data_IF_840312047879
#
_entry.id   IF_840312047879
#
_cell.length_a   1.000
_cell.length_b   1.000
_cell.length_c   1.000
_cell.angle_alpha   90.00
_cell.angle_beta   90.00
_cell.angle_gamma   90.00
#
_symmetry.space_group_name_H-M   'P 1'
#
loop_
_entity.id
_entity.type
_entity.pdbx_description
1 polymer ?
#
# COMPACT_ATOMS: atom_id res chain seq x y z
N UNK A 1 43.98 37.16 0.04
CA UNK A 1 42.50 36.21 -1.28
C UNK A 1 42.25 34.89 -0.02
N UNK A 2 41.20 35.87 0.13
CA UNK A 2 39.90 34.81 0.92
C UNK A 2 39.49 33.23 0.29
N UNK A 3 39.93 32.31 0.55
CA UNK A 3 39.44 31.25 0.46
C UNK A 3 38.23 30.87 0.97
N UNK A 4 37.27 30.87 0.51
CA UNK A 4 36.17 30.16 1.27
C UNK A 4 35.70 28.84 0.85
N UNK A 5 35.66 28.25 1.64
CA UNK A 5 35.67 26.72 1.89
C UNK A 5 33.95 26.28 1.85
N UNK A 6 33.32 26.33 0.67
CA UNK A 6 31.87 25.76 1.12
C UNK A 6 31.91 24.22 1.35
N UNK A 7 30.96 24.30 2.27
CA UNK A 7 31.36 22.73 3.10
C UNK A 7 29.70 22.44 2.67
N UNK A 8 29.74 21.37 1.60
CA UNK A 8 27.73 20.94 1.32
C UNK A 8 27.53 20.09 1.70
N UNK A 9 26.72 20.00 3.09
CA UNK A 9 26.27 19.23 3.84
C UNK A 9 25.33 18.35 3.16
N UNK A 10 25.82 17.33 2.23
CA UNK A 10 25.37 16.38 0.99
C UNK A 10 24.23 15.54 2.39
N UNK A 11 22.89 16.00 2.74
CA UNK A 11 21.84 15.56 3.91
C UNK A 11 21.32 14.42 3.08
N UNK A 12 21.82 13.13 3.09
CA UNK A 12 21.25 11.98 2.20
C UNK A 12 20.40 11.43 2.63
N UNK A 13 18.79 11.99 1.89
CA UNK A 13 17.64 12.13 1.94
C UNK A 13 17.44 10.46 1.40
N UNK A 14 17.61 9.32 2.95
CA UNK A 14 16.95 8.28 2.47
C UNK A 14 15.53 8.10 1.81
N UNK A 15 15.86 8.02 0.40
CA UNK A 15 14.70 7.82 -0.44
C UNK A 15 13.95 6.29 0.09
N UNK A 16 13.26 5.82 0.91
CA UNK A 16 12.94 4.67 1.15
C UNK A 16 11.88 3.94 -0.24
N UNK A 17 12.68 3.41 -0.96
CA UNK A 17 11.92 2.81 -2.42
C UNK A 17 11.45 1.80 -1.59
N UNK A 18 9.79 1.93 -1.63
CA UNK A 18 8.66 0.99 -1.79
C UNK A 18 9.28 0.37 -2.79
N UNK A 19 9.43 -1.17 -2.34
CA UNK A 19 9.78 -2.17 -3.45
C UNK A 19 8.39 -3.05 -3.71
N UNK A 20 8.39 -3.05 -4.34
CA UNK A 20 7.00 -4.09 -4.94
C UNK A 20 6.93 -5.43 -4.17
N UNK A 21 5.55 -6.06 -3.99
CA UNK A 21 5.66 -7.18 -3.36
C UNK A 21 6.27 -8.38 -3.66
N UNK A 22 6.44 -8.41 -5.39
CA UNK A 22 7.19 -9.22 -5.57
C UNK A 22 8.64 -9.45 -6.05
N UNK A 23 8.99 -8.00 -5.82
CA UNK A 23 10.55 -8.03 -5.45
C UNK A 23 10.94 -7.97 -4.12
N UNK A 24 10.46 -7.94 -2.75
CA UNK A 24 10.26 -8.33 -1.63
C UNK A 24 9.93 -9.86 -1.32
N UNK A 25 9.08 -10.62 -2.15
CA UNK A 25 8.80 -11.73 -1.86
C UNK A 25 8.10 -11.81 -0.72
N UNK A 26 7.27 -10.65 -0.29
CA UNK A 26 6.43 -10.23 1.01
C UNK A 26 4.62 -9.91 0.40
N UNK A 27 3.97 -10.91 0.76
CA UNK A 27 2.65 -10.90 0.30
C UNK A 27 1.41 -10.33 1.38
N UNK A 28 1.71 -9.14 1.19
CA UNK A 28 0.03 -8.70 2.05
C UNK A 28 -1.40 -8.75 1.35
N UNK A 29 -2.66 -9.61 2.30
CA UNK A 29 -3.46 -9.32 1.42
C UNK A 29 -4.38 -8.12 2.24
N UNK A 30 -4.75 -7.17 1.44
CA UNK A 30 -5.04 -5.91 1.96
C UNK A 30 -6.26 -5.91 3.30
N UNK A 31 -6.74 -7.30 3.24
CA UNK A 31 -7.79 -7.15 4.05
C UNK A 31 -7.85 -8.53 4.85
N UNK A 32 -6.55 -9.08 5.35
CA UNK A 32 -6.06 -9.83 6.42
C UNK A 32 -5.09 -9.04 7.47
N UNK A 33 -5.81 -10.06 8.37
CA UNK A 33 -4.43 -10.22 9.52
C UNK A 33 -3.54 -11.02 9.08
N UNK A 34 -3.50 -11.14 8.56
CA UNK A 34 -2.26 -12.21 8.32
C UNK A 34 -1.25 -11.86 6.50
N UNK A 35 -0.37 -12.18 6.56
CA UNK A 35 0.64 -12.04 5.31
C UNK A 35 1.34 -13.63 5.08
N UNK A 36 1.65 -13.54 3.63
CA UNK A 36 2.80 -14.55 3.19
C UNK A 36 4.32 -13.95 2.94
N UNK A 37 5.22 -14.89 3.39
CA UNK A 37 6.45 -14.46 3.48
C UNK A 37 7.40 -15.54 2.75
N UNK A 38 7.87 -15.56 1.37
CA UNK A 38 8.09 -16.72 0.82
C UNK A 38 9.73 -15.91 0.69
N UNK A 39 10.49 -14.75 1.13
CA UNK A 39 11.61 -14.19 0.67
C UNK A 39 13.00 -15.82 0.80
N UNK A 40 12.85 -16.42 1.55
CA UNK A 40 13.37 -17.86 1.99
C UNK A 40 13.64 -18.82 0.67
N UNK A 41 12.73 -18.66 -0.12
CA UNK A 41 12.19 -19.18 -1.56
C UNK A 41 13.12 -18.15 -2.86
N UNK A 42 13.67 -16.73 -2.44
CA UNK A 42 14.02 -16.03 -3.58
C UNK A 42 15.73 -16.60 -3.60
N UNK A 43 15.90 -16.27 -5.18
CA UNK A 43 17.12 -16.28 -5.74
C UNK A 43 17.66 -17.93 -5.22
N UNK A 44 16.23 -19.00 -5.42
CA UNK A 44 16.58 -20.46 -4.83
C UNK A 44 16.17 -20.59 -6.52
N UNK A 45 17.10 -21.59 -7.44
CA UNK A 45 17.04 -22.45 -8.87
C UNK A 45 15.73 -23.60 -8.48
N UNK A 46 14.70 -23.70 -9.21
CA UNK A 46 14.26 -25.08 -8.73
C UNK A 46 14.24 -25.64 -10.47
N UNK A 47 14.28 -27.22 -10.09
CA UNK A 47 14.50 -27.59 -11.39
C UNK A 47 13.32 -29.12 -11.35
N UNK A 48 12.96 -28.95 -12.70
CA UNK A 48 11.15 -29.89 -12.14
C UNK A 48 11.40 -30.37 -13.80
N UNK A 49 11.75 -31.68 -13.93
CA UNK A 49 11.74 -32.84 -15.48
C UNK A 49 10.24 -33.56 -15.40
N UNK A 50 10.09 -33.24 -16.57
CA UNK A 50 8.59 -34.02 -16.94
C UNK A 50 8.20 -34.19 -18.25
N UNK A 51 8.09 -35.43 -18.72
CA UNK A 51 7.64 -36.04 -20.16
C UNK A 51 8.89 -35.13 -21.31
N UNK A 52 9.94 -35.55 -21.41
CA UNK A 52 10.93 -34.74 -22.34
C UNK A 52 10.97 -33.64 -22.08
N UNK A 53 10.41 -32.60 -21.22
CA UNK A 53 10.56 -31.20 -20.74
C UNK A 53 11.35 -31.10 -19.16
N UNK A 54 12.31 -29.99 -19.35
CA UNK A 54 12.87 -29.46 -17.83
C UNK A 54 12.31 -27.93 -17.81
N UNK A 55 11.25 -27.83 -16.73
CA UNK A 55 11.12 -26.77 -15.95
C UNK A 55 11.85 -26.22 -15.22
N UNK A 56 12.57 -24.52 -15.64
CA UNK A 56 13.52 -24.45 -14.66
C UNK A 56 13.09 -22.65 -13.95
N UNK A 57 12.79 -22.60 -12.95
CA UNK A 57 12.40 -21.36 -12.49
C UNK A 57 12.71 -21.15 -10.74
N UNK A 58 12.58 -19.45 -10.70
CA UNK A 58 13.31 -19.04 -9.48
C UNK A 58 11.81 -18.16 -8.68
N UNK A 59 11.58 -17.94 -7.33
CA UNK A 59 10.77 -17.07 -7.03
C UNK A 59 10.77 -16.23 -6.47
N UNK A 60 10.15 -15.00 -7.04
CA UNK A 60 10.48 -13.75 -6.96
C UNK A 60 11.83 -13.42 -7.17
N UNK A 61 12.13 -13.85 -8.14
CA UNK A 61 13.91 -13.73 -8.53
C UNK A 61 13.82 -13.58 -10.01
N UNK A 62 15.34 -13.14 -10.80
CA UNK A 62 15.37 -13.28 -11.71
C UNK A 62 16.22 -15.20 -11.60
N UNK A 63 16.16 -15.66 -12.44
CA UNK A 63 16.51 -17.33 -12.29
C UNK A 63 17.85 -17.26 -13.41
N UNK A 64 19.36 -17.17 -12.54
CA UNK A 64 20.94 -16.94 -13.60
C UNK A 64 20.89 -18.15 -14.58
N UNK A 65 19.72 -19.14 -14.60
CA UNK A 65 20.34 -20.52 -15.36
C UNK A 65 19.55 -20.09 -16.24
N UNK A 66 18.49 -19.23 -16.60
CA UNK A 66 17.80 -19.34 -17.67
C UNK A 66 18.11 -18.25 -18.13
N UNK A 67 18.79 -17.18 -17.51
CA UNK A 67 19.57 -15.89 -18.04
C UNK A 67 20.69 -16.59 -19.38
N UNK A 68 21.36 -17.06 -18.76
CA UNK A 68 22.03 -17.91 -19.45
C UNK A 68 21.73 -18.77 -20.81
N UNK A 69 20.54 -19.18 -20.69
CA UNK A 69 19.91 -19.95 -21.91
C UNK A 69 19.16 -19.46 -22.60
N UNK A 70 18.13 -18.38 -22.27
CA UNK A 70 17.40 -17.64 -23.20
C UNK A 70 18.26 -16.19 -23.59
N UNK A 71 19.00 -15.61 -22.31
CA UNK A 71 19.61 -14.24 -22.68
C UNK A 71 18.82 -12.99 -22.60
N UNK A 72 17.56 -13.55 -21.89
CA UNK A 72 16.77 -12.26 -21.48
C UNK A 72 17.12 -11.57 -20.17
N UNK A 73 17.13 -10.39 -19.91
CA UNK A 73 16.96 -9.67 -18.45
C UNK A 73 16.11 -10.09 -18.06
N UNK A 74 15.60 -10.27 -16.53
CA UNK A 74 14.26 -10.53 -15.57
C UNK A 74 13.88 -12.10 -15.91
N UNK A 75 14.42 -12.77 -17.16
CA UNK A 75 13.91 -14.21 -16.86
C UNK A 75 13.67 -15.02 -15.75
N UNK A 76 12.71 -15.22 -15.43
CA UNK A 76 12.46 -16.01 -14.23
C UNK A 76 12.10 -17.20 -13.90
N UNK A 77 11.52 -17.97 -15.60
CA UNK A 77 11.61 -19.12 -15.59
C UNK A 77 11.75 -19.43 -17.21
N UNK A 78 11.76 -20.56 -17.10
CA UNK A 78 12.33 -21.44 -18.86
C UNK A 78 11.99 -22.83 -18.63
N UNK A 79 11.63 -23.18 -20.47
CA UNK A 79 11.33 -24.24 -20.20
C UNK A 79 11.91 -25.03 -21.10
N UNK A 80 13.20 -25.55 -20.84
CA UNK A 80 14.10 -27.07 -22.00
C UNK A 80 13.39 -27.94 -22.25
N UNK A 81 13.39 -27.85 -23.78
CA UNK A 81 13.25 -28.48 -24.73
C UNK A 81 14.40 -29.08 -25.58
N UNK A 82 13.96 -30.90 -26.58
CA UNK A 82 15.02 -31.43 -27.62
C UNK A 82 15.45 -29.53 -28.02
N UNK A 83 14.21 -28.98 -28.85
CA UNK A 83 14.64 -27.88 -29.80
C UNK A 83 14.66 -26.41 -29.34
N UNK A 84 15.11 -26.94 -27.80
CA UNK A 84 15.71 -25.56 -27.48
C UNK A 84 14.80 -24.59 -26.31
N UNK A 85 15.90 -23.74 -25.53
CA UNK A 85 15.21 -23.15 -24.40
C UNK A 85 14.34 -21.71 -24.48
N UNK A 86 13.45 -21.91 -23.93
CA UNK A 86 12.00 -20.84 -23.76
C UNK A 86 11.88 -20.20 -22.54
N UNK A 87 11.88 -18.91 -22.90
CA UNK A 87 11.20 -18.13 -21.31
C UNK A 87 9.86 -18.06 -21.57
N UNK A 88 9.36 -18.88 -20.12
CA UNK A 88 8.27 -18.96 -19.48
C UNK A 88 7.51 -18.10 -18.43
N UNK A 89 8.30 -17.38 -18.19
CA UNK A 89 7.80 -15.95 -17.43
C UNK A 89 9.41 -15.22 -16.82
N UNK A 90 8.78 -13.85 -16.93
CA UNK A 90 9.74 -13.04 -16.52
C UNK A 90 9.54 -12.19 -15.28
N UNK A 91 10.44 -11.84 -14.47
CA UNK A 91 9.77 -11.33 -12.95
C UNK A 91 9.42 -9.88 -13.04
N UNK A 92 9.62 -8.89 -13.69
CA UNK A 92 9.23 -7.47 -14.12
C UNK A 92 7.69 -7.61 -14.65
N UNK A 93 7.65 -8.76 -15.19
CA UNK A 93 5.94 -8.93 -15.50
C UNK A 93 4.99 -9.79 -15.00
N UNK A 94 5.40 -10.11 -13.18
CA UNK A 94 4.84 -10.58 -12.00
C UNK A 94 3.79 -10.25 -11.73
N UNK A 95 2.81 -10.74 -11.26
CA UNK A 95 1.51 -10.40 -10.76
C UNK A 95 1.15 -11.46 -9.94
N UNK A 96 0.47 -11.26 -8.44
CA UNK A 96 0.21 -12.33 -7.29
C UNK A 96 -0.77 -12.04 -6.95
N UNK A 97 -2.21 -13.20 -6.67
CA UNK A 97 -3.72 -12.99 -5.84
C UNK A 97 -3.47 -14.44 -4.89
N UNK A 98 -4.12 -13.53 -3.93
CA UNK A 98 -4.63 -14.82 -2.46
C UNK A 98 -6.19 -15.80 -3.07
N UNK A 99 -5.61 -17.01 -3.08
CA UNK A 99 -6.49 -18.01 -2.90
C UNK A 99 -7.66 -18.30 -1.95
N UNK A 100 -8.75 -18.60 -2.50
CA UNK A 100 -10.12 -18.07 -1.04
C UNK A 100 -9.63 -19.67 -0.87
N UNK A 101 -8.83 -19.74 0.35
CA UNK A 101 -8.60 -21.08 0.60
C UNK A 101 -9.52 -22.55 0.51
N UNK A 102 -10.63 -22.13 0.95
CA UNK A 102 -12.17 -23.20 0.94
C UNK A 102 -12.15 -23.44 -0.72
N UNK A 103 -12.21 -22.81 -1.24
CA UNK A 103 -12.36 -23.05 -2.98
C UNK A 103 -11.38 -24.25 -3.75
N UNK A 104 -10.45 -23.13 -3.11
CA UNK A 104 -9.09 -23.47 -4.84
C UNK A 104 -8.21 -24.60 -3.80
N UNK A 105 -7.87 -23.97 -2.59
CA UNK A 105 -7.10 -25.12 -2.19
C UNK A 105 -5.68 -24.31 -1.70
N UNK A 106 -5.16 -23.45 -2.40
CA UNK A 106 -4.07 -22.98 -2.56
C UNK A 106 -4.07 -21.36 -1.53
N UNK A 107 -3.31 -21.10 -1.28
CA UNK A 107 -2.96 -19.90 -0.72
C UNK A 107 -2.59 -18.60 -1.16
N UNK A 108 -1.46 -19.02 -2.47
CA UNK A 108 -1.34 -17.72 -2.91
C UNK A 108 -1.09 -18.46 -4.36
N UNK A 109 -1.55 -17.40 -5.58
CA UNK A 109 -1.20 -17.85 -6.80
C UNK A 109 0.01 -16.68 -7.47
N UNK A 110 0.97 -16.65 -8.01
CA UNK A 110 1.65 -15.68 -8.46
C UNK A 110 2.16 -16.18 -10.44
N UNK A 111 1.69 -15.28 -10.89
CA UNK A 111 2.12 -15.47 -12.33
C UNK A 111 3.06 -14.73 -13.29
N UNK A 112 3.93 -15.06 -14.00
CA UNK A 112 4.65 -14.15 -14.78
C UNK A 112 4.45 -14.90 -16.23
N UNK A 113 4.68 -13.49 -17.09
CA UNK A 113 4.39 -13.60 -18.15
C UNK A 113 5.60 -13.27 -18.72
N UNK A 114 5.78 -14.09 -20.02
CA UNK A 114 7.25 -13.58 -20.88
C UNK A 114 7.40 -12.80 -21.08
N UNK A 115 8.93 -12.40 -21.42
CA UNK A 115 9.24 -10.71 -22.13
C UNK A 115 8.71 -11.34 -23.78
N UNK A 116 8.65 -9.39 -24.31
CA UNK A 116 7.72 -9.25 -25.59
C UNK A 116 9.10 -9.80 -26.64
N UNK A 117 10.62 -10.40 -26.32
CA UNK A 117 11.32 -10.75 -26.78
C UNK A 117 11.62 -12.26 -26.87
N UNK A 118 11.02 -12.97 -26.16
CA UNK A 118 10.52 -14.20 -25.87
C UNK A 118 9.43 -14.80 -27.32
N UNK A 119 10.12 -15.64 -28.02
CA UNK A 119 9.19 -16.33 -29.39
C UNK A 119 7.84 -16.73 -28.77
N UNK A 120 7.14 -16.35 -29.57
CA UNK A 120 5.64 -16.77 -29.12
C UNK A 120 5.71 -18.32 -29.69
N UNK A 121 4.44 -18.69 -29.14
CA UNK A 121 3.86 -20.07 -29.27
C UNK A 121 3.56 -20.37 -30.70
N UNK A 122 3.42 -21.67 -30.85
CA UNK A 122 2.77 -21.95 -32.49
C UNK A 122 1.16 -21.34 -32.34
N UNK A 123 0.59 -21.13 -31.30
CA UNK A 123 -0.82 -20.46 -31.38
C UNK A 123 -1.09 -19.00 -31.66
N UNK A 124 0.36 -18.58 -31.37
CA UNK A 124 0.71 -16.93 -31.81
C UNK A 124 0.78 -15.86 -30.43
N UNK A 125 0.06 -16.96 -29.13
CA UNK A 125 0.18 -16.62 -27.54
C UNK A 125 1.77 -16.22 -27.15
N UNK A 126 1.73 -15.48 -25.68
CA UNK A 126 2.91 -15.39 -25.27
C UNK A 126 2.64 -16.39 -23.92
N UNK A 127 3.82 -17.11 -23.94
CA UNK A 127 4.23 -18.05 -22.80
C UNK A 127 3.86 -17.10 -21.44
N UNK A 128 3.28 -17.84 -20.56
CA UNK A 128 3.01 -17.79 -19.16
C UNK A 128 3.02 -18.87 -18.02
N UNK A 129 3.67 -18.63 -16.77
CA UNK A 129 3.82 -19.29 -15.79
C UNK A 129 3.03 -18.74 -14.93
N UNK A 130 2.04 -19.84 -14.37
CA UNK A 130 0.98 -19.71 -13.28
C UNK A 130 1.64 -20.83 -12.37
N UNK A 131 2.46 -20.21 -10.87
CA UNK A 131 2.27 -21.03 -10.06
C UNK A 131 1.26 -20.70 -8.57
N UNK A 132 0.91 -21.77 -7.94
CA UNK A 132 0.30 -21.84 -6.75
C UNK A 132 0.60 -22.83 -5.99
N UNK A 133 0.76 -22.07 -4.92
CA UNK A 133 1.40 -22.50 -3.86
C UNK A 133 0.15 -22.95 -2.55
N UNK A 134 0.43 -24.28 -2.42
CA UNK A 134 -0.46 -24.63 -1.56
C UNK A 134 0.36 -24.84 0.06
N UNK A 135 0.14 -23.90 1.14
CA UNK A 135 0.34 -23.97 3.00
C UNK A 135 0.49 -25.48 2.90
N UNK A 136 1.84 -26.26 3.21
CA UNK A 136 2.09 -27.28 4.36
C UNK A 136 3.17 -27.27 4.93
N UNK A 137 2.75 -27.42 6.26
CA UNK A 137 3.74 -27.29 7.49
C UNK A 137 4.97 -27.87 7.42
N UNK A 138 4.96 -29.33 6.67
CA UNK A 138 5.80 -30.91 6.52
C UNK A 138 6.58 -30.12 4.96
N UNK A 139 6.43 -29.73 4.48
CA UNK A 139 7.16 -29.56 3.22
C UNK A 139 7.71 -27.96 2.84
N UNK A 140 8.94 -28.14 2.99
CA UNK A 140 9.89 -27.07 2.99
C UNK A 140 9.64 -26.04 1.39
N UNK A 141 9.52 -27.02 0.71
CA UNK A 141 9.67 -26.91 -1.03
C UNK A 141 9.12 -27.81 -2.00
N UNK A 142 7.70 -28.12 -2.54
CA UNK A 142 7.82 -29.77 -3.45
C UNK A 142 6.85 -29.44 -4.39
N UNK A 143 7.15 -29.76 -5.69
CA UNK A 143 6.49 -29.54 -6.86
C UNK A 143 5.39 -30.39 -6.77
N UNK A 144 4.03 -30.60 -7.27
CA UNK A 144 3.36 -31.48 -7.09
C UNK A 144 2.87 -31.94 -8.38
N UNK A 145 2.87 -31.04 -9.62
CA UNK A 145 2.41 -31.34 -10.51
C UNK A 145 2.63 -30.14 -11.44
N UNK A 146 3.05 -30.09 -13.08
CA UNK A 146 2.91 -29.38 -14.22
C UNK A 146 2.78 -29.65 -15.07
N UNK A 147 1.59 -28.73 -15.66
CA UNK A 147 1.04 -29.16 -16.40
C UNK A 147 0.55 -27.53 -17.75
N UNK A 148 -0.13 -27.56 -19.08
CA UNK A 148 -0.03 -26.83 -19.58
C UNK A 148 -1.44 -26.72 -19.69
N UNK A 149 -2.58 -25.95 -19.56
CA UNK A 149 -3.52 -25.25 -19.58
C UNK A 149 -4.08 -23.93 -19.64
N UNK A 150 -4.10 -23.23 -20.59
CA UNK A 150 -4.44 -23.26 -22.12
C UNK A 150 -3.53 -23.95 -22.53
N UNK A 151 -2.58 -23.48 -24.02
CA UNK A 151 -1.67 -23.56 -24.76
C UNK A 151 -0.62 -22.56 -24.32
N UNK A 152 0.55 -22.58 -23.93
CA UNK A 152 1.72 -22.03 -23.09
C UNK A 152 1.67 -21.11 -22.15
N UNK A 153 0.04 -21.48 -21.27
CA UNK A 153 0.33 -21.36 -20.35
C UNK A 153 0.32 -22.43 -18.89
N UNK A 154 1.63 -22.52 -18.21
CA UNK A 154 2.24 -23.42 -17.47
C UNK A 154 1.76 -23.39 -16.32
N UNK A 155 0.75 -24.30 -15.91
CA UNK A 155 0.60 -23.88 -14.49
C UNK A 155 1.32 -25.32 -13.32
N UNK A 156 1.96 -24.31 -12.40
CA UNK A 156 2.95 -25.27 -11.56
C UNK A 156 2.18 -25.43 -10.12
N UNK A 157 1.73 -26.46 -9.40
CA UNK A 157 1.15 -26.47 -7.98
C UNK A 157 2.38 -26.98 -7.24
N UNK A 158 2.34 -26.43 -5.86
CA UNK A 158 3.77 -26.67 -5.12
C UNK A 158 3.49 -26.47 -3.77
N UNK A 159 3.25 -27.50 -2.95
CA UNK A 159 3.56 -27.29 -1.66
C UNK A 159 4.77 -26.77 -1.03
N UNK A 160 4.56 -26.18 -0.11
CA UNK A 160 5.32 -24.99 0.47
C UNK A 160 4.98 -24.59 1.84
N UNK A 161 5.73 -24.83 3.12
CA UNK A 161 5.56 -24.20 4.25
C UNK A 161 6.05 -22.15 4.61
N UNK A 162 6.45 -21.94 3.43
CA UNK A 162 6.69 -20.45 3.09
C UNK A 162 4.88 -19.95 2.42
N UNK A 163 4.36 -20.99 1.58
CA UNK A 163 3.23 -20.36 1.22
C UNK A 163 2.06 -20.08 2.48
N UNK A 164 2.70 -20.64 3.64
CA UNK A 164 1.42 -20.52 4.99
C UNK A 164 0.99 -19.30 5.85
N UNK A 165 0.45 -18.68 5.82
CA UNK A 165 -0.20 -17.44 6.10
C UNK A 165 0.83 -17.08 7.78
N UNK A 166 1.42 -16.06 8.20
CA UNK A 166 1.87 -15.36 8.98
C UNK A 166 1.40 -14.27 9.60
N UNK A 167 0.69 -14.48 11.13
CA UNK A 167 -0.33 -13.20 11.68
C UNK A 167 0.98 -12.26 11.90
N UNK A 168 -0.21 -10.72 11.56
CA UNK A 168 0.56 -9.60 12.02
C UNK A 168 0.65 -9.48 13.35
N UNK A 169 1.53 -9.07 13.61
CA UNK A 169 1.63 -8.83 14.77
C UNK A 169 0.33 -8.26 14.78
N UNK A 170 0.10 -8.06 16.13
CA UNK A 170 -0.95 -7.00 16.88
C UNK A 170 -0.29 -5.79 17.60
N UNK A 171 -0.71 -4.94 17.10
CA UNK A 171 0.47 -3.82 18.46
C UNK A 171 -0.15 -3.94 19.59
N UNK A 172 0.78 -4.09 20.65
CA UNK A 172 0.90 -4.97 21.84
C UNK A 172 0.05 -3.15 22.30
N UNK A 173 -1.22 -3.22 23.14
CA UNK A 173 -1.51 -2.20 23.76
C UNK A 173 -0.81 -1.29 24.54
N UNK A 174 -0.08 -0.01 23.80
CA UNK A 174 0.73 0.39 24.57
C UNK A 174 0.18 1.02 25.90
N UNK A 175 1.06 0.45 27.24
CA UNK A 175 0.40 0.52 28.43
C UNK A 175 0.38 2.52 28.42
N UNK A 176 -0.89 2.80 28.87
CA UNK A 176 -1.12 4.34 28.70
C UNK A 176 -0.37 4.74 29.66
N UNK A 177 0.83 5.68 30.08
CA UNK A 177 0.95 6.02 31.67
C UNK A 177 -0.02 6.26 32.56
N UNK A 178 -0.20 5.75 33.33
CA UNK A 178 -1.50 6.05 34.26
C UNK A 178 -0.81 7.31 34.74
N UNK A 179 -2.14 7.81 34.68
CA UNK A 179 -1.73 9.45 34.83
C UNK A 179 -1.35 10.11 36.09
N UNK A 180 -0.30 10.44 36.43
CA UNK A 180 0.35 10.49 37.41
C UNK A 180 -0.29 11.80 38.16
N UNK A 181 -0.92 11.95 39.38
CA UNK A 181 -1.71 12.67 39.78
C UNK A 181 -1.10 13.91 39.70
N UNK A 182 -2.62 14.82 38.84
CA UNK A 182 -2.10 16.09 38.56
C UNK A 182 -2.38 16.89 39.69
N UNK A 183 -0.90 17.92 40.16
CA UNK A 183 -1.54 18.59 41.10
C UNK A 183 -3.08 19.25 40.90
N UNK A 184 -3.42 19.98 41.94
CA UNK A 184 -4.55 20.65 41.65
C UNK A 184 -4.45 21.87 41.05
N UNK A 185 -4.92 21.77 39.83
CA UNK A 185 -4.81 22.73 38.74
C UNK A 185 -5.98 23.90 39.58
N UNK A 186 -5.06 24.94 39.66
CA UNK A 186 -6.21 26.75 40.15
C UNK A 186 -6.85 26.20 39.04
N UNK A 187 -8.12 27.14 39.29
CA UNK A 187 -9.24 26.86 37.80
C UNK A 187 -8.63 27.71 37.12
N UNK A 188 -7.89 27.88 35.92
CA UNK A 188 -7.60 28.85 34.86
C UNK A 188 -8.70 29.39 34.44
N UNK A 189 -9.04 30.93 34.34
CA UNK A 189 -10.08 31.32 33.92
C UNK A 189 -10.54 30.82 32.06
N UNK A 190 -12.15 30.17 32.61
CA UNK A 190 -12.38 29.84 31.46
C UNK A 190 -12.27 30.53 30.27
N UNK A 191 -11.42 30.67 29.93
CA UNK A 191 -11.09 31.46 28.24
C UNK A 191 -12.19 31.06 27.67
N UNK A 192 -12.90 32.28 26.89
CA UNK A 192 -14.26 31.81 26.03
C UNK A 192 -13.79 31.39 24.46
N UNK A 193 -13.75 30.21 24.53
CA UNK A 193 -12.96 29.67 23.21
C UNK A 193 -13.96 29.81 22.17
N UNK A 194 -13.31 31.20 21.15
CA UNK A 194 -14.47 31.35 20.13
C UNK A 194 -14.10 30.25 19.12
N UNK A 195 -14.99 29.52 18.54
CA UNK A 195 -14.94 28.80 17.57
C UNK A 195 -16.48 28.93 16.61
N UNK A 196 -15.90 28.89 14.81
CA UNK A 196 -16.51 28.86 14.13
C UNK A 196 -16.57 27.87 12.90
N UNK A 197 -17.38 27.66 12.32
CA UNK A 197 -17.27 26.98 10.89
C UNK A 197 -17.99 27.34 9.76
N UNK A 198 -17.87 27.55 8.21
CA UNK A 198 -18.40 28.30 7.72
C UNK A 198 -18.42 27.47 6.47
N UNK A 199 -19.27 27.38 5.42
CA UNK A 199 -19.03 26.59 3.72
C UNK A 199 -18.45 27.96 3.51
N UNK A 200 -18.16 27.88 2.39
CA UNK A 200 -17.91 29.40 1.40
C UNK A 200 -17.22 28.16 -0.09
N UNK A 201 -18.51 28.20 -0.92
CA UNK A 201 -18.23 27.52 -1.81
C UNK A 201 -18.01 26.04 -1.53
N UNK A 202 -17.04 25.67 -2.15
CA UNK A 202 -16.25 24.62 -2.20
C UNK A 202 -15.37 24.20 -1.01
N UNK A 203 -15.55 25.31 -0.14
CA UNK A 203 -14.57 25.07 0.90
C UNK A 203 -15.18 25.33 1.88
N UNK A 204 -14.30 24.69 2.89
CA UNK A 204 -14.51 24.50 4.63
C UNK A 204 -13.74 25.25 5.19
N UNK A 205 -14.13 26.68 5.92
CA UNK A 205 -13.35 27.67 6.54
C UNK A 205 -13.63 27.25 8.02
N UNK A 206 -12.71 26.88 8.82
CA UNK A 206 -12.52 26.68 10.54
C UNK A 206 -11.90 27.69 11.60
N UNK A 207 -12.42 28.30 12.50
CA UNK A 207 -11.72 29.63 12.71
C UNK A 207 -11.73 28.59 14.73
N UNK A 208 -10.60 29.07 15.24
CA UNK A 208 -10.56 28.43 16.42
C UNK A 208 -9.21 29.07 17.07
N UNK A 209 -9.91 29.19 18.47
CA UNK A 209 -8.35 29.40 19.57
C UNK A 209 -7.89 28.18 19.93
N UNK A 210 -8.60 27.27 19.47
CA UNK A 210 -7.50 25.76 19.72
C UNK A 210 -6.85 25.26 18.48
N UNK A 211 -5.66 24.50 18.50
CA UNK A 211 -5.37 23.62 17.45
C UNK A 211 -6.52 22.76 16.91
N UNK A 212 -6.21 22.93 15.36
CA UNK A 212 -7.05 22.61 14.29
C UNK A 212 -6.45 21.75 13.35
N UNK A 213 -6.95 20.77 13.61
CA UNK A 213 -6.74 19.22 12.60
C UNK A 213 -7.56 18.63 11.36
N UNK A 214 -7.29 19.00 10.11
CA UNK A 214 -8.23 18.73 8.85
C UNK A 214 -7.76 17.25 8.11
N UNK A 215 -8.87 16.73 7.99
CA UNK A 215 -8.35 15.22 7.38
C UNK A 215 -9.18 15.47 5.89
N UNK A 216 -9.25 14.44 5.48
CA UNK A 216 -9.49 14.00 3.80
C UNK A 216 -9.71 13.08 3.10
N UNK A 217 -10.63 12.47 2.28
CA UNK A 217 -10.44 11.47 1.45
C UNK A 217 -10.35 12.08 -0.23
N UNK A 218 -9.02 12.22 -0.45
CA UNK A 218 -9.06 12.40 -1.72
C UNK A 218 -7.94 13.81 -2.12
N UNK A 219 -8.29 14.80 -3.77
CA UNK A 219 -7.33 15.79 -3.86
C UNK A 219 -8.24 17.07 -3.07
N UNK A 220 -7.05 17.39 -1.96
CA UNK A 220 -7.27 18.52 -1.08
C UNK A 220 -6.23 19.53 -1.36
N UNK A 221 -6.69 20.74 -0.92
CA UNK A 221 -5.93 22.20 -0.71
C UNK A 221 -6.37 22.52 0.47
N UNK A 222 -5.22 22.75 1.41
CA UNK A 222 -5.82 23.84 2.56
C UNK A 222 -4.84 24.98 2.80
N UNK A 223 -5.21 26.03 2.98
CA UNK A 223 -4.61 27.29 3.17
C UNK A 223 -4.42 27.75 5.14
N UNK A 224 -3.44 27.96 5.61
CA UNK A 224 -3.62 28.18 7.11
C UNK A 224 -3.21 30.11 6.96
N UNK A 225 -3.72 30.91 8.00
CA UNK A 225 -3.17 32.26 8.10
C UNK A 225 -2.09 32.75 7.79
N UNK A 226 -1.19 31.76 8.17
CA UNK A 226 0.25 32.44 8.09
C UNK A 226 0.89 32.14 6.21
N UNK A 227 -0.39 31.97 5.23
CA UNK A 227 -0.10 31.38 4.11
C UNK A 227 0.49 29.85 4.05
N UNK A 228 0.75 29.12 4.86
CA UNK A 228 0.98 28.20 4.46
C UNK A 228 0.10 26.86 3.76
N UNK A 229 0.52 26.26 3.21
CA UNK A 229 -0.25 25.29 2.59
C UNK A 229 -0.35 23.55 3.06
N UNK A 230 -0.98 23.06 2.81
CA UNK A 230 -0.56 21.73 2.97
C UNK A 230 -2.28 20.73 2.16
N UNK A 231 -1.97 19.67 1.39
CA UNK A 231 -2.44 19.19 0.51
C UNK A 231 -1.70 18.13 -0.33
N UNK A 232 -2.78 17.34 -0.90
CA UNK A 232 -2.38 16.36 -1.74
C UNK A 232 -3.18 16.68 -3.10
N UNK A 233 -2.35 15.64 -3.79
CA UNK A 233 -3.15 15.96 -5.13
C UNK A 233 -3.77 13.89 -5.64
N UNK A 234 -3.26 13.44 -4.61
CA UNK A 234 -3.62 11.83 -4.98
C UNK A 234 -5.48 11.76 -4.62
N UNK A 235 -5.80 11.04 -5.60
CA UNK A 235 -7.43 10.64 -5.36
C UNK A 235 -7.60 9.57 -3.91
N UNK A 236 -6.66 8.82 -3.43
CA UNK A 236 -6.64 8.21 -2.58
C UNK A 236 -5.85 8.43 -1.16
N UNK A 237 -5.35 9.87 -1.32
CA UNK A 237 -4.60 10.13 -0.51
C UNK A 237 -5.06 10.87 1.13
N UNK A 238 -4.97 10.76 2.03
CA UNK A 238 -5.24 11.35 3.36
C UNK A 238 -3.91 12.56 3.57
N UNK A 239 -4.45 13.30 3.87
CA UNK A 239 -3.59 14.95 4.64
C UNK A 239 -4.27 14.75 6.36
N UNK A 240 -3.29 15.22 6.35
CA UNK A 240 -3.38 15.86 7.76
C UNK A 240 -2.69 17.33 7.83
N UNK A 241 -3.32 18.34 7.94
CA UNK A 241 -3.23 19.49 8.24
C UNK A 241 -3.46 20.29 9.87
N UNK A 242 -2.12 20.68 10.32
CA UNK A 242 -1.96 20.62 12.02
C UNK A 242 -1.98 22.48 12.05
N UNK A 243 -2.61 23.39 12.24
CA UNK A 243 -2.07 25.06 12.57
C UNK A 243 -2.71 24.94 14.07
N UNK A 244 -1.07 25.79 14.44
CA UNK A 244 -1.18 26.66 16.18
C UNK A 244 -2.80 27.94 15.87
N UNK A 245 -2.46 28.29 14.50
CA UNK A 245 -3.25 29.63 14.23
C UNK A 245 -4.64 29.58 13.91
N UNK A 246 -5.68 30.64 14.47
CA UNK A 246 -6.99 30.34 14.33
C UNK A 246 -7.92 30.02 13.55
N UNK A 247 -6.94 30.24 12.33
CA UNK A 247 -7.38 29.92 10.88
C UNK A 247 -7.10 28.70 9.89
N UNK A 248 -8.13 27.90 9.39
CA UNK A 248 -7.82 27.00 8.69
C UNK A 248 -8.47 26.88 7.01
N UNK A 249 -8.63 26.92 5.96
CA UNK A 249 -9.26 27.05 4.54
C UNK A 249 -9.06 25.92 3.84
N UNK A 250 -10.04 24.88 3.77
CA UNK A 250 -9.64 23.87 2.93
C UNK A 250 -10.75 23.60 1.61
N UNK A 251 -10.10 23.10 0.62
CA UNK A 251 -11.10 22.99 -0.38
C UNK A 251 -10.69 21.37 -0.66
N UNK A 252 -11.66 20.86 -1.01
CA UNK A 252 -11.99 19.18 -0.95
C UNK A 252 -13.66 18.39 -1.23
N UNK A 253 -14.00 17.46 -1.71
CA UNK A 253 -15.48 16.63 -1.70
C UNK A 253 -15.43 16.32 -0.63
N UNK A 254 -14.31 15.83 0.69
CA UNK A 254 -14.67 15.14 2.05
C UNK A 254 -13.71 15.51 3.09
N UNK A 255 -13.67 17.07 3.49
CA UNK A 255 -13.02 17.80 4.35
C UNK A 255 -14.00 17.12 5.92
N UNK A 256 -12.29 17.26 6.68
CA UNK A 256 -13.52 16.88 8.06
C UNK A 256 -12.04 18.10 9.09
N UNK A 257 -12.45 18.80 9.32
CA UNK A 257 -11.88 19.20 10.68
C UNK A 257 -12.43 19.46 11.95
N UNK A 258 -11.22 19.30 12.83
CA UNK A 258 -11.14 19.09 13.79
C UNK A 258 -10.86 19.88 14.96
N UNK A 259 -11.45 19.83 16.08
CA UNK A 259 -10.61 20.70 17.78
C UNK A 259 -10.45 19.94 18.65
N UNK A 260 -10.56 20.46 19.99
CA UNK A 260 -10.54 19.84 21.01
C UNK A 260 -11.95 19.83 21.39
N UNK A 261 -13.01 20.56 20.66
CA UNK A 261 -14.63 20.56 21.13
C UNK A 261 -15.07 20.36 20.02
N UNK A 262 -14.85 20.31 19.09
CA UNK A 262 -15.93 20.42 17.65
C UNK A 262 -15.00 19.73 16.66
N UNK A 263 -16.12 19.19 15.70
CA UNK A 263 -15.67 18.59 14.43
C UNK A 263 -16.54 19.21 13.34
N UNK A 264 -16.32 19.90 12.63
CA UNK A 264 -16.77 20.79 11.05
C UNK A 264 -16.10 19.41 9.96
N UNK A 265 -17.44 19.23 9.76
CA UNK A 265 -17.36 18.29 8.05
C UNK A 265 -18.18 18.77 7.11
N UNK A 266 -17.44 18.74 5.63
CA UNK A 266 -18.77 19.20 4.62
C UNK A 266 -18.74 17.63 3.96
N UNK A 267 -19.75 17.82 2.93
CA UNK A 267 -19.89 16.55 1.92
C UNK A 267 -20.66 17.07 0.69
N UNK A 268 -20.04 17.72 -0.33
CA UNK A 268 -20.43 18.76 -0.99
C UNK A 268 -21.41 18.05 -2.42
N UNK A 269 -20.88 16.87 -2.79
CA UNK A 269 -21.44 15.91 -3.45
C UNK A 269 -23.04 15.77 -2.94
N UNK A 270 -23.23 15.75 -1.21
CA UNK A 270 -24.90 15.73 -1.23
C UNK A 270 -25.55 16.84 -0.66
N UNK A 271 -24.90 18.20 -0.98
CA UNK A 271 -25.44 19.07 -0.89
C UNK A 271 -26.39 19.24 0.56
N UNK A 272 -26.46 18.76 1.84
CA UNK A 272 -26.87 18.09 2.89
C UNK A 272 -26.97 19.46 3.82
N UNK A 273 -26.20 20.79 3.74
CA UNK A 273 -25.10 21.48 4.92
C UNK A 273 -24.32 21.31 5.50
N UNK A 274 -23.74 22.03 6.43
CA UNK A 274 -22.77 21.85 7.49
C UNK A 274 -22.41 21.03 8.56
N UNK A 275 -21.95 19.86 8.92
CA UNK A 275 -21.99 18.77 9.70
C UNK A 275 -21.21 19.41 11.09
N UNK A 276 -21.76 19.57 11.98
CA UNK A 276 -20.68 19.85 13.53
C UNK A 276 -21.58 18.89 14.56
N UNK A 277 -20.14 17.97 14.70
CA UNK A 277 -20.47 16.92 15.72
C UNK A 277 -21.13 15.97 15.43
N UNK A 278 -21.57 15.90 14.13
CA UNK A 278 -22.41 14.54 13.72
C UNK A 278 -23.88 15.47 13.54
N UNK A 279 -23.79 16.26 14.03
CA UNK A 279 -25.43 17.11 13.57
C UNK A 279 -25.78 18.12 12.35
N UNK A 280 -26.29 17.24 11.38
CA UNK A 280 -26.56 18.37 10.08
C UNK A 280 -27.06 19.87 10.14
N UNK A 281 -26.65 20.33 10.29
CA UNK A 281 -27.34 21.97 10.32
C UNK A 281 -27.61 22.72 8.92
N UNK A 282 -28.75 23.00 8.99
CA UNK A 282 -29.31 24.02 7.61
C UNK A 282 -28.56 25.16 7.68
N UNK A 283 -27.39 25.59 7.65
CA UNK A 283 -26.77 27.05 7.61
C UNK A 283 -25.60 26.27 7.22
N UNK A 284 -25.01 27.49 6.20
CA UNK A 284 -23.82 27.63 6.02
C UNK A 284 -22.71 28.06 7.20
N UNK A 285 -23.48 28.58 8.44
CA UNK A 285 -22.10 29.11 9.39
C UNK A 285 -23.02 28.41 10.33
N UNK A 286 -22.16 28.17 11.54
CA UNK A 286 -21.85 27.74 12.69
C UNK A 286 -20.86 28.56 13.78
N UNK A 287 -21.43 28.95 14.60
CA UNK A 287 -20.50 29.66 16.02
C UNK A 287 -20.83 28.99 17.25
N UNK A 288 -19.98 29.14 18.34
CA UNK A 288 -20.63 28.40 19.25
C UNK A 288 -20.80 29.70 20.37
N UNK A 289 -20.58 31.01 19.89
CA UNK A 289 -21.54 32.13 20.90
C UNK A 289 -23.18 32.31 20.43
N UNK A 290 -23.53 31.25 19.51
CA UNK A 290 -25.01 31.18 19.34
C UNK A 290 -25.70 29.99 20.07
N UNK A 291 -25.03 29.18 20.94
CA UNK A 291 -25.23 28.39 22.09
C UNK A 291 -25.31 28.42 23.43
N UNK A 292 -25.33 30.37 23.92
CA UNK A 292 -25.14 30.87 25.08
C UNK A 292 -26.53 31.92 24.75
#
# INVERSE_FOLDING_TARGET
MNKFLILIILSTLSIVVVKSSIESCIFNNYNSTHYIDMSQLKNQSNNYPTNGFTFIFSVCSQNNFCLGKVKDEGVQSCQTTRNGDYEIGNINNGTYYFGVIESTGYSIGISYNSSIKSPMCFSGNSRSSNYYFYCSQEDIFKVISVYENPTCVFRISIKSKFACPIPIPTPTPSITPTPTPTPPITPTPSSNSSFSCELFQDSLIVKSNDFISCFSGGPTKCITFSGETCGTNNHDGSIKCTTPNSFINCTSNNIVCKTSKYSCSINPTLYSGLNVNNLIINSNYFSNNELN
#
